data_IF_986102469427
#
_entry.id   IF_986102469427
#
_cell.length_a   1.000
_cell.length_b   1.000
_cell.length_c   1.000
_cell.angle_alpha   90.00
_cell.angle_beta   90.00
_cell.angle_gamma   90.00
#
_symmetry.space_group_name_H-M   'P 1'
#
loop_
_entity.id
_entity.type
_entity.pdbx_description
1 polymer ?
#
# COMPACT_ATOMS: atom_id res chain seq x y z
N UNK A 1 -47.63 57.87 -18.29
CA UNK A 1 -46.63 57.74 -19.43
C UNK A 1 -45.32 57.65 -18.47
N UNK A 2 -44.84 56.38 -18.87
CA UNK A 2 -43.31 55.44 -18.98
C UNK A 2 -42.26 56.34 -18.31
N UNK A 3 -41.81 56.21 -17.05
CA UNK A 3 -40.38 55.21 -17.04
C UNK A 3 -40.12 55.05 -15.67
N UNK A 4 -40.06 53.92 -15.44
CA UNK A 4 -39.48 53.28 -13.98
C UNK A 4 -38.09 53.27 -14.63
N UNK A 5 -36.95 53.72 -14.27
CA UNK A 5 -35.39 52.79 -13.23
C UNK A 5 -35.67 52.37 -12.20
N UNK A 6 -35.54 51.10 -12.23
CA UNK A 6 -34.59 50.45 -11.03
C UNK A 6 -33.92 49.26 -10.92
N UNK A 7 -33.03 49.01 -10.22
CA UNK A 7 -32.24 48.27 -9.49
C UNK A 7 -31.75 47.07 -10.29
N UNK A 8 -30.66 46.81 -10.96
CA UNK A 8 -29.91 45.03 -10.70
C UNK A 8 -29.76 44.74 -9.49
N UNK A 9 -30.32 43.62 -9.08
CA UNK A 9 -29.89 42.85 -7.85
C UNK A 9 -28.66 42.01 -8.02
N UNK A 10 -27.86 42.06 -7.15
CA UNK A 10 -26.74 41.21 -7.29
C UNK A 10 -27.27 40.10 -6.30
N UNK A 11 -26.37 39.11 -7.30
CA UNK A 11 -26.52 37.79 -6.89
C UNK A 11 -26.02 37.34 -5.42
N UNK A 12 -26.99 36.68 -4.43
CA UNK A 12 -25.89 36.02 -3.31
C UNK A 12 -24.72 34.66 -3.17
N UNK A 13 -23.81 35.85 -2.97
CA UNK A 13 -22.15 34.85 -2.41
C UNK A 13 -22.57 33.70 -1.85
N UNK A 14 -22.06 32.86 -2.71
CA UNK A 14 -21.88 31.71 -1.81
C UNK A 14 -21.08 31.60 -0.58
N UNK A 15 -21.43 31.64 0.94
CA UNK A 15 -20.34 31.65 1.49
C UNK A 15 -19.73 30.04 1.58
N UNK A 16 -18.59 29.86 1.57
CA UNK A 16 -18.03 28.63 1.66
C UNK A 16 -17.96 28.12 3.32
N UNK A 17 -18.26 26.62 2.74
CA UNK A 17 -18.68 25.97 4.31
C UNK A 17 -17.63 25.20 4.46
N UNK A 18 -17.21 26.39 5.93
CA UNK A 18 -16.08 25.50 6.99
C UNK A 18 -17.14 24.31 7.01
N UNK A 19 -16.55 23.38 6.79
CA UNK A 19 -16.50 21.97 7.77
C UNK A 19 -15.94 22.03 9.12
N UNK A 20 -17.02 21.79 9.90
CA UNK A 20 -16.57 21.55 11.46
C UNK A 20 -16.40 20.96 11.86
N UNK A 21 -14.93 20.98 12.35
CA UNK A 21 -14.59 19.82 13.10
C UNK A 21 -15.40 19.67 14.13
N UNK A 22 -15.57 18.74 14.84
CA UNK A 22 -16.03 18.29 16.02
C UNK A 22 -15.35 17.11 16.89
N UNK A 23 -14.47 17.56 17.75
CA UNK A 23 -13.78 17.45 19.29
C UNK A 23 -13.17 16.14 19.17
N UNK A 24 -12.48 15.52 18.77
CA UNK A 24 -10.85 15.61 20.06
C UNK A 24 -9.86 15.16 20.02
N UNK A 25 -9.36 15.65 19.13
CA UNK A 25 -8.23 15.86 18.11
C UNK A 25 -6.86 16.52 18.22
N UNK A 26 -6.44 16.76 19.64
CA UNK A 26 -5.40 17.84 20.10
C UNK A 26 -4.49 16.64 19.72
N UNK A 27 -3.55 16.33 18.61
CA UNK A 27 -2.10 15.79 18.70
C UNK A 27 -1.01 17.31 18.55
N UNK A 28 0.18 16.96 19.27
CA UNK A 28 1.52 17.66 19.15
C UNK A 28 2.22 17.43 18.11
N UNK A 29 2.62 18.27 17.41
CA UNK A 29 4.10 18.27 16.74
C UNK A 29 5.57 18.65 17.07
N UNK A 30 6.34 18.22 16.88
CA UNK A 30 7.50 18.22 17.89
C UNK A 30 8.47 17.79 15.89
N UNK A 31 8.99 19.09 15.50
CA UNK A 31 9.78 19.41 14.12
C UNK A 31 11.13 18.36 13.98
N UNK A 32 11.80 18.29 13.93
CA UNK A 32 12.92 17.68 13.10
C UNK A 32 14.06 19.17 13.45
N UNK A 33 15.14 18.91 14.03
CA UNK A 33 16.18 19.81 13.61
C UNK A 33 16.00 20.43 12.44
N UNK A 34 16.18 21.98 11.81
CA UNK A 34 15.85 22.35 10.48
C UNK A 34 16.82 21.68 9.19
N UNK A 35 17.16 20.19 9.13
CA UNK A 35 17.87 19.90 8.42
C UNK A 35 17.01 19.97 7.02
N UNK A 36 17.83 20.26 5.59
CA UNK A 36 16.82 19.83 4.80
C UNK A 36 16.67 18.35 4.09
N UNK A 37 15.42 18.00 3.68
CA UNK A 37 15.24 16.28 3.37
C UNK A 37 16.27 16.21 2.70
N UNK A 38 16.99 14.62 2.59
CA UNK A 38 17.84 14.09 1.93
C UNK A 38 17.09 13.83 0.79
N UNK A 39 18.17 14.52 -0.24
CA UNK A 39 17.94 14.13 -1.90
C UNK A 39 18.32 12.70 -2.28
N UNK A 40 17.27 11.80 -2.63
CA UNK A 40 17.81 10.55 -3.06
C UNK A 40 18.57 10.17 -4.39
N UNK A 41 19.37 9.94 -4.48
CA UNK A 41 20.20 9.58 -5.61
C UNK A 41 19.60 8.50 -6.82
N UNK A 42 19.18 7.69 -5.97
CA UNK A 42 18.81 6.41 -6.94
C UNK A 42 17.09 6.23 -6.57
N UNK A 43 15.81 6.16 -6.56
CA UNK A 43 14.54 6.17 -6.82
C UNK A 43 14.20 4.82 -6.90
N UNK A 44 14.66 3.82 -8.15
CA UNK A 44 14.60 2.69 -8.35
C UNK A 44 14.25 1.29 -6.82
N UNK A 45 14.54 1.67 -5.59
CA UNK A 45 14.20 1.29 -4.76
C UNK A 45 12.76 1.39 -3.92
N UNK A 46 12.70 2.45 -4.24
CA UNK A 46 10.92 2.90 -4.36
C UNK A 46 10.40 2.50 -4.90
N UNK A 47 9.01 2.13 -4.40
CA UNK A 47 7.97 1.23 -5.55
C UNK A 47 6.33 1.79 -4.95
N UNK A 48 5.41 1.59 -5.16
CA UNK A 48 3.90 1.68 -5.63
C UNK A 48 3.57 0.65 -6.52
N UNK A 49 2.72 -0.82 -6.00
CA UNK A 49 2.48 -1.98 -6.31
C UNK A 49 0.94 -2.18 -5.98
N UNK A 50 -0.21 -2.03 -7.45
CA UNK A 50 -1.01 -2.57 -7.06
C UNK A 50 -1.16 -4.23 -7.48
N UNK A 51 -1.95 -4.84 -6.64
CA UNK A 51 -2.04 -6.38 -7.13
C UNK A 51 -3.27 -6.31 -8.30
N UNK A 52 -3.31 -6.93 -9.23
CA UNK A 52 -4.33 -7.04 -10.88
C UNK A 52 -4.81 -8.11 -10.63
N UNK A 53 -4.13 -9.72 -9.76
CA UNK A 53 -5.09 -10.28 -9.24
C UNK A 53 -4.22 -11.32 -8.34
N UNK A 54 -4.96 -12.18 -7.49
CA UNK A 54 -4.50 -13.81 -7.22
C UNK A 54 -4.88 -14.93 -7.34
N UNK A 55 -4.35 -16.30 -7.45
CA UNK A 55 -4.70 -17.60 -8.40
C UNK A 55 -4.39 -18.22 -6.48
N UNK A 56 -5.02 -18.82 -5.97
CA UNK A 56 -4.63 -20.12 -5.10
C UNK A 56 -4.17 -21.01 -5.63
N UNK A 57 -3.38 -21.97 -5.89
CA UNK A 57 -2.77 -23.17 -6.43
C UNK A 57 -2.85 -24.31 -4.88
N UNK A 58 -3.34 -25.48 -5.67
CA UNK A 58 -2.54 -26.47 -4.80
C UNK A 58 -1.34 -26.37 -4.16
N UNK A 59 -1.27 -26.91 -2.99
CA UNK A 59 0.35 -27.66 -2.28
C UNK A 59 0.41 -28.64 -1.74
N UNK A 60 1.40 -28.67 -2.07
CA UNK A 60 2.59 -29.03 -3.53
C UNK A 60 1.97 -29.05 -4.56
N UNK A 61 2.43 -27.94 -5.45
CA UNK A 61 2.33 -27.65 -6.71
C UNK A 61 2.08 -29.14 -7.20
N UNK A 62 1.21 -29.42 -7.76
CA UNK A 62 1.57 -30.93 -8.88
C UNK A 62 2.03 -30.78 -9.75
N UNK A 63 2.77 -32.72 -10.00
CA UNK A 63 4.34 -32.79 -10.70
C UNK A 63 4.10 -32.15 -12.20
N UNK A 64 5.11 -31.67 -12.62
CA UNK A 64 4.85 -30.76 -14.09
C UNK A 64 4.51 -29.55 -14.39
N UNK A 65 3.38 -28.99 -13.32
CA UNK A 65 2.96 -27.75 -12.64
C UNK A 65 3.63 -26.60 -13.27
N UNK A 66 3.40 -25.73 -14.57
CA UNK A 66 4.04 -25.01 -15.05
C UNK A 66 4.19 -23.57 -13.82
N UNK A 67 5.34 -23.12 -13.71
CA UNK A 67 5.95 -21.73 -12.91
C UNK A 67 6.56 -20.99 -13.84
N UNK A 68 6.21 -19.80 -13.61
CA UNK A 68 4.18 -19.12 -13.54
C UNK A 68 3.26 -19.91 -14.40
N UNK A 69 2.41 -20.28 -13.10
CA UNK A 69 1.09 -20.85 -14.22
C UNK A 69 -0.02 -19.78 -14.75
N UNK A 70 -0.30 -19.27 -14.02
CA UNK A 70 -1.22 -18.27 -14.52
C UNK A 70 -0.85 -17.52 -16.39
N UNK A 71 0.14 -17.02 -16.73
CA UNK A 71 0.89 -16.71 -17.92
C UNK A 71 0.17 -17.90 -19.05
N UNK A 72 -0.10 -18.82 -18.68
CA UNK A 72 -0.20 -19.81 -19.84
C UNK A 72 -2.14 -20.20 -19.50
N UNK A 73 -2.61 -19.33 -18.89
CA UNK A 73 -4.39 -19.58 -19.29
C UNK A 73 -4.95 -18.21 -20.11
N UNK A 74 -5.77 -19.01 -20.69
CA UNK A 74 -6.73 -20.34 -20.74
C UNK A 74 -6.13 -20.85 -21.28
N UNK A 75 -4.92 -20.77 -22.19
CA UNK A 75 -4.68 -21.76 -23.27
C UNK A 75 -4.30 -23.60 -22.68
N UNK A 76 -3.68 -23.54 -21.29
CA UNK A 76 -3.35 -24.43 -20.43
C UNK A 76 -3.70 -24.42 -19.28
N UNK A 77 -4.63 -24.88 -18.96
CA UNK A 77 -5.40 -24.90 -17.48
C UNK A 77 -5.91 -26.67 -16.99
N UNK A 78 -4.49 -27.43 -16.89
CA UNK A 78 -4.66 -28.55 -16.11
C UNK A 78 -5.30 -28.36 -14.73
N UNK A 79 -5.47 -27.13 -14.13
CA UNK A 79 -5.77 -27.27 -12.29
C UNK A 79 -7.48 -26.43 -12.35
N UNK A 80 -7.30 -26.27 -14.20
CA UNK A 80 -9.13 -25.82 -13.76
C UNK A 80 -9.49 -24.55 -13.66
N UNK A 81 -8.31 -23.53 -12.98
CA UNK A 81 -8.78 -22.37 -12.42
C UNK A 81 -9.97 -21.85 -13.07
N UNK A 82 -10.21 -20.84 -12.83
CA UNK A 82 -11.14 -19.75 -13.63
C UNK A 82 -10.44 -19.29 -14.56
N UNK A 83 -10.79 -19.15 -15.47
CA UNK A 83 -10.48 -18.82 -17.05
C UNK A 83 -9.95 -17.12 -16.85
N UNK A 84 -10.66 -16.74 -16.17
CA UNK A 84 -10.95 -15.00 -16.13
C UNK A 84 -9.79 -14.38 -14.74
N UNK A 85 -8.89 -13.81 -14.89
CA UNK A 85 -8.20 -13.54 -13.84
C UNK A 85 -9.11 -12.74 -12.40
N UNK A 86 -9.30 -12.54 -11.19
CA UNK A 86 -10.03 -11.99 -10.31
C UNK A 86 -8.96 -11.40 -9.36
N UNK A 87 -9.26 -10.18 -8.72
CA UNK A 87 -8.74 -9.68 -7.38
C UNK A 87 -10.36 -9.23 -6.85
N UNK A 88 -10.21 -9.99 -5.34
CA UNK A 88 -11.16 -9.35 -4.80
C UNK A 88 -10.85 -8.46 -3.75
N UNK A 89 -9.64 -7.63 -4.08
CA UNK A 89 -9.11 -6.43 -3.21
C UNK A 89 -8.92 -5.24 -3.86
N UNK A 90 -9.13 -4.42 -3.38
CA UNK A 90 -8.13 -3.06 -3.66
C UNK A 90 -6.86 -2.96 -2.75
N UNK A 91 -5.89 -3.75 -3.20
CA UNK A 91 -4.91 -3.91 -2.61
C UNK A 91 -3.70 -2.99 -3.24
N UNK A 92 -2.77 -2.45 -1.83
CA UNK A 92 -1.68 -1.52 -2.77
C UNK A 92 -0.73 -1.60 -1.77
N UNK A 93 0.94 -1.91 -2.15
CA UNK A 93 1.74 -1.84 -1.44
C UNK A 93 2.57 -0.68 -1.68
N UNK A 94 2.92 -0.10 -0.68
CA UNK A 94 3.99 1.31 -0.29
C UNK A 94 5.62 0.40 0.01
N UNK A 95 6.76 0.77 -1.23
CA UNK A 95 7.83 0.61 -0.16
C UNK A 95 8.20 1.46 -0.38
N UNK A 96 9.63 1.76 0.76
CA UNK A 96 10.44 3.50 0.98
C UNK A 96 11.45 2.88 -0.15
N UNK A 97 12.56 4.14 0.14
CA UNK A 97 13.73 3.63 -0.40
C UNK A 97 14.57 2.83 0.13
N UNK A 98 14.06 2.83 1.66
CA UNK A 98 15.30 1.87 2.61
C UNK A 98 14.38 0.43 2.83
N UNK A 99 13.15 0.29 1.68
CA UNK A 99 12.51 -0.82 2.17
C UNK A 99 11.71 -1.24 3.09
N UNK A 100 11.33 -0.40 3.51
CA UNK A 100 10.31 -0.32 5.17
C UNK A 100 9.11 -0.28 3.82
N UNK A 101 7.68 -1.29 3.92
CA UNK A 101 6.85 -1.77 3.60
C UNK A 101 5.68 -1.43 4.20
N UNK A 102 4.21 -1.34 3.59
CA UNK A 102 3.10 -1.15 3.86
C UNK A 102 2.15 -1.98 3.17
N UNK A 103 1.70 -3.16 3.35
CA UNK A 103 0.49 -4.05 2.71
C UNK A 103 -0.90 -3.37 3.13
N UNK A 104 -2.05 -3.00 2.46
CA UNK A 104 -3.09 -3.32 3.16
C UNK A 104 -3.88 -3.87 1.86
N UNK A 105 -4.47 -4.73 2.39
CA UNK A 105 -6.10 -5.47 1.19
C UNK A 105 -7.17 -5.21 2.17
N UNK A 106 -7.86 -4.54 0.88
CA UNK A 106 -9.42 -4.42 1.61
C UNK A 106 -10.04 -4.79 0.61
N UNK A 107 -11.26 -5.75 0.94
CA UNK A 107 -12.24 -6.14 -0.01
C UNK A 107 -12.98 -5.32 -0.74
N UNK A 108 -13.00 -5.15 -2.29
CA UNK A 108 -14.15 -4.64 -3.02
C UNK A 108 -15.68 -4.39 -2.71
N UNK A 109 -16.13 -3.81 -2.85
CA UNK A 109 -17.53 -3.76 -2.44
C UNK A 109 -18.10 -4.39 -3.63
N UNK A 110 -19.32 -5.50 -3.11
CA UNK A 110 -19.90 -6.23 -3.99
C UNK A 110 -21.36 -5.39 -4.48
N UNK A 111 -21.15 -4.11 -3.53
CA UNK A 111 -22.60 -2.96 -3.99
C UNK A 111 -21.87 -1.63 -4.87
N UNK A 112 -22.87 -1.18 -5.71
CA UNK A 112 -23.06 -0.01 -5.94
C UNK A 112 -22.65 1.16 -6.03
N UNK A 113 -22.53 1.34 -4.26
CA UNK A 113 -22.78 2.57 -3.16
C UNK A 113 -21.76 2.25 -2.48
N UNK A 114 -20.61 3.14 -2.29
CA UNK A 114 -19.33 2.58 -1.80
C UNK A 114 -19.97 3.78 0.16
N UNK A 115 -19.79 2.90 1.09
CA UNK A 115 -19.88 3.43 2.22
C UNK A 115 -18.79 4.60 2.28
N UNK A 116 -19.26 5.52 3.57
CA UNK A 116 -18.77 6.93 3.99
C UNK A 116 -17.08 5.26 4.38
N UNK A 117 -16.08 6.18 3.64
CA UNK A 117 -14.45 5.33 4.61
C UNK A 117 -14.68 5.98 6.29
N UNK A 118 -14.87 6.71 6.50
CA UNK A 118 -14.97 7.43 7.70
C UNK A 118 -15.99 6.46 8.82
N UNK A 119 -16.78 5.15 8.10
CA UNK A 119 -17.44 4.35 9.24
C UNK A 119 -16.87 3.46 9.61
N UNK A 120 -15.73 3.11 9.74
CA UNK A 120 -14.71 2.29 10.26
C UNK A 120 -15.62 0.52 10.20
N UNK A 121 -15.93 0.03 8.83
CA UNK A 121 -16.38 -1.17 8.30
C UNK A 121 -15.38 -2.23 8.77
N UNK A 122 -14.91 -2.79 9.88
CA UNK A 122 -13.87 -3.65 9.80
C UNK A 122 -13.94 -5.29 9.61
N UNK A 123 -14.77 -5.41 8.89
CA UNK A 123 -15.46 -6.82 7.76
C UNK A 123 -15.00 -6.18 6.55
N UNK A 124 -14.36 -5.31 5.99
CA UNK A 124 -13.60 -4.86 4.80
C UNK A 124 -12.13 -5.33 4.84
N UNK A 125 -11.33 -5.22 5.88
CA UNK A 125 -9.80 -5.92 5.66
C UNK A 125 -10.04 -7.38 5.56
N UNK A 126 -8.94 -7.56 4.87
CA UNK A 126 -8.70 -8.75 4.14
C UNK A 126 -7.20 -9.35 5.20
N UNK A 127 -6.54 -8.14 5.38
CA UNK A 127 -5.18 -8.98 5.50
C UNK A 127 -4.45 -6.88 5.76
N UNK A 128 -4.08 -6.51 6.16
CA UNK A 128 -2.85 -5.99 6.37
C UNK A 128 -1.51 -6.01 7.20
N UNK A 129 -0.13 -5.70 6.67
CA UNK A 129 0.76 -5.54 7.24
C UNK A 129 1.92 -4.90 6.38
N UNK A 130 2.84 -4.19 7.73
CA UNK A 130 4.32 -3.39 7.67
C UNK A 130 5.30 -4.04 8.33
N UNK A 131 6.92 -3.91 7.41
CA UNK A 131 7.98 -4.44 7.92
C UNK A 131 9.25 -3.71 7.20
N UNK A 132 9.76 -4.79 6.84
CA UNK A 132 11.11 -4.64 5.96
C UNK A 132 11.01 -5.67 4.68
N UNK A 133 11.55 -5.22 3.70
CA UNK A 133 11.58 -6.61 2.47
C UNK A 133 13.10 -6.65 2.06
N UNK A 134 13.37 -7.27 1.55
CA UNK A 134 14.79 -7.47 0.89
C UNK A 134 14.45 -8.95 -0.28
N UNK A 135 14.97 -8.83 -1.48
CA UNK A 135 15.13 -9.43 -2.60
C UNK A 135 16.69 -10.14 -2.98
N UNK A 136 16.53 -11.00 -3.20
CA UNK A 136 17.92 -11.48 -3.51
C UNK A 136 17.88 -12.17 -5.32
N UNK A 137 18.60 -11.68 -6.22
CA UNK A 137 18.75 -12.08 -7.75
C UNK A 137 19.17 -14.19 -7.40
N UNK A 138 17.78 -14.72 -7.95
CA UNK A 138 18.07 -15.97 -8.28
C UNK A 138 18.58 -16.36 -9.68
N UNK A 139 19.45 -17.56 -9.77
CA UNK A 139 19.70 -18.33 -10.91
C UNK A 139 18.60 -19.09 -10.96
N UNK A 140 17.61 -19.37 -11.94
CA UNK A 140 16.44 -20.23 -12.38
C UNK A 140 17.86 -21.79 -12.56
N UNK A 141 17.32 -22.50 -11.88
CA UNK A 141 18.56 -23.86 -12.58
C UNK A 141 17.95 -24.16 -13.86
N UNK A 142 18.57 -25.56 -14.65
CA UNK A 142 17.81 -25.46 -16.41
C UNK A 142 16.52 -26.44 -15.96
N UNK A 143 16.56 -26.92 -14.63
CA UNK A 143 15.24 -27.80 -14.45
C UNK A 143 13.74 -27.27 -14.02
N UNK A 144 14.09 -25.66 -14.04
CA UNK A 144 12.98 -25.11 -13.52
C UNK A 144 13.42 -24.10 -11.77
N UNK A 145 12.12 -23.98 -11.68
CA UNK A 145 12.17 -22.98 -10.35
C UNK A 145 11.61 -24.21 -9.37
N UNK A 146 12.26 -23.66 -7.85
CA UNK A 146 12.22 -24.58 -6.82
C UNK A 146 10.93 -25.43 -6.66
N UNK A 147 9.78 -24.75 -7.08
CA UNK A 147 8.57 -25.64 -7.10
C UNK A 147 7.94 -25.59 -8.36
N UNK A 148 7.74 -26.65 -9.10
CA UNK A 148 6.87 -26.75 -10.15
C UNK A 148 8.06 -27.47 -11.17
N UNK A 149 8.16 -27.27 -12.65
CA UNK A 149 8.94 -27.26 -13.77
C UNK A 149 8.66 -25.92 -14.50
N UNK A 150 9.62 -25.29 -14.91
CA UNK A 150 9.56 -23.89 -15.85
C UNK A 150 9.40 -24.60 -17.17
N UNK A 151 8.81 -24.89 -17.80
CA UNK A 151 8.84 -25.39 -19.62
C UNK A 151 8.28 -24.62 -20.15
N UNK A 152 8.74 -23.11 -20.25
CA UNK A 152 8.73 -22.07 -21.48
C UNK A 152 10.06 -22.33 -22.36
N UNK A 153 9.94 -22.49 -23.36
CA UNK A 153 11.21 -23.03 -24.39
C UNK A 153 12.34 -23.34 -24.02
N UNK A 154 12.47 -24.65 -24.35
CA UNK A 154 13.67 -25.19 -23.97
C UNK A 154 15.11 -24.71 -24.93
N UNK A 155 14.83 -23.46 -26.08
CA UNK A 155 15.49 -23.00 -27.12
C UNK A 155 15.39 -21.33 -27.19
N UNK A 156 14.75 -20.37 -26.63
CA UNK A 156 15.13 -19.40 -26.48
C UNK A 156 14.68 -18.39 -25.54
N UNK A 157 13.88 -18.38 -24.37
CA UNK A 157 13.58 -17.74 -22.95
C UNK A 157 14.30 -17.91 -22.01
N UNK A 158 15.38 -17.41 -21.27
CA UNK A 158 16.23 -17.69 -20.23
C UNK A 158 14.92 -16.74 -19.44
N UNK A 159 14.56 -16.72 -18.11
CA UNK A 159 14.09 -15.67 -17.24
C UNK A 159 15.39 -14.77 -16.73
N UNK A 160 15.40 -13.27 -17.06
CA UNK A 160 16.09 -13.18 -16.85
C UNK A 160 15.81 -11.87 -15.49
N UNK A 161 16.51 -11.68 -14.64
CA UNK A 161 16.10 -10.64 -13.67
C UNK A 161 15.26 -11.30 -12.17
N UNK A 162 15.42 -12.22 -12.04
CA UNK A 162 13.78 -13.00 -11.10
C UNK A 162 14.50 -12.64 -9.96
N UNK A 163 13.61 -12.94 -8.74
CA UNK A 163 14.69 -12.57 -7.81
C UNK A 163 13.67 -13.31 -6.56
N UNK A 164 14.36 -13.84 -5.42
CA UNK A 164 13.99 -14.44 -3.98
C UNK A 164 13.25 -13.12 -3.56
N UNK A 165 11.95 -12.93 -2.82
CA UNK A 165 12.02 -11.93 -2.18
C UNK A 165 11.71 -12.38 -0.84
N UNK A 166 11.82 -11.69 0.01
CA UNK A 166 11.46 -11.61 1.36
C UNK A 166 10.42 -10.77 2.21
N UNK A 167 9.63 -10.67 3.12
CA UNK A 167 8.79 -9.82 3.87
C UNK A 167 9.01 -10.18 5.36
N UNK A 168 9.66 -9.17 6.06
CA UNK A 168 9.71 -9.65 7.16
C UNK A 168 8.64 -8.71 8.09
N UNK A 169 7.44 -9.16 8.80
CA UNK A 169 6.42 -8.49 9.59
C UNK A 169 6.79 -8.25 10.45
N UNK A 170 6.80 -6.60 10.84
CA UNK A 170 6.88 -5.91 12.01
C UNK A 170 5.37 -5.91 12.73
N UNK A 171 4.53 -5.47 11.89
CA UNK A 171 3.02 -5.00 12.65
C UNK A 171 2.09 -6.02 11.30
N UNK A 172 1.39 -7.12 11.89
CA UNK A 172 0.30 -8.12 11.06
C UNK A 172 -1.11 -7.56 11.98
N UNK A 173 -2.14 -7.51 10.92
CA UNK A 173 -3.30 -7.39 11.46
C UNK A 173 -4.07 -9.09 11.76
N UNK A 174 -3.06 -10.22 11.65
CA UNK A 174 -3.74 -11.40 12.11
C UNK A 174 -2.96 -11.90 13.37
N UNK A 175 -2.01 -11.29 14.11
CA UNK A 175 -1.45 -11.00 14.94
C UNK A 175 -0.67 -9.93 15.66
N UNK A 176 -0.82 -10.75 17.31
CA UNK A 176 -0.53 -9.67 18.42
C UNK A 176 0.97 -9.07 18.10
N UNK A 177 0.66 -7.76 18.49
CA UNK A 177 2.19 -6.81 18.45
C UNK A 177 3.01 -7.83 19.04
N UNK A 178 4.35 -7.99 18.79
CA UNK A 178 5.23 -8.79 19.34
C UNK A 178 5.40 -10.49 18.93
N UNK A 179 4.16 -10.97 18.18
CA UNK A 179 3.95 -12.71 18.19
C UNK A 179 5.78 -13.13 17.24
N UNK A 180 5.81 -14.05 18.18
CA UNK A 180 6.76 -14.92 17.28
C UNK A 180 6.18 -15.76 16.17
N UNK A 181 5.40 -16.02 16.24
CA UNK A 181 4.16 -17.10 15.35
C UNK A 181 3.73 -17.04 13.63
N UNK A 182 4.29 -15.30 13.55
CA UNK A 182 4.11 -14.77 12.48
C UNK A 182 5.02 -15.43 11.12
N UNK A 183 4.09 -16.05 10.26
CA UNK A 183 5.04 -16.71 9.18
C UNK A 183 5.61 -16.42 7.95
N UNK A 184 6.52 -16.84 7.95
CA UNK A 184 7.75 -16.25 6.65
C UNK A 184 6.72 -16.32 5.23
N UNK A 185 7.19 -14.63 4.80
CA UNK A 185 6.41 -14.68 3.80
C UNK A 185 7.14 -14.03 2.98
N UNK A 186 7.49 -15.45 2.02
CA UNK A 186 8.59 -15.27 0.82
C UNK A 186 7.79 -15.14 -0.78
N UNK A 187 8.28 -14.85 -1.92
CA UNK A 187 8.14 -15.41 -3.05
C UNK A 187 9.07 -15.03 -4.11
N UNK A 188 8.68 -15.90 -5.33
CA UNK A 188 9.85 -15.70 -6.25
C UNK A 188 9.10 -14.52 -7.20
N UNK A 189 9.91 -13.50 -7.71
CA UNK A 189 9.44 -12.34 -8.42
C UNK A 189 10.19 -12.96 -10.07
N UNK A 190 9.03 -12.93 -10.84
CA UNK A 190 9.46 -13.13 -12.26
C UNK A 190 8.58 -12.07 -13.21
N UNK A 191 9.59 -10.91 -13.71
CA UNK A 191 9.38 -9.81 -14.34
C UNK A 191 8.59 -10.62 -15.67
N UNK A 192 7.08 -10.12 -16.05
CA UNK A 192 6.57 -10.25 -16.75
C UNK A 192 6.66 -9.48 -18.23
N UNK A 193 6.43 -7.97 -17.86
CA UNK A 193 6.40 -6.70 -18.66
C UNK A 193 7.60 -5.87 -17.68
N UNK A 194 7.24 -4.58 -18.39
CA UNK A 194 8.18 -3.08 -17.65
C UNK A 194 7.85 -2.99 -15.97
N UNK A 195 6.36 -3.06 -16.20
CA UNK A 195 5.56 -2.56 -15.03
C UNK A 195 4.62 -4.05 -14.14
N UNK A 196 4.77 -5.09 -15.01
CA UNK A 196 4.44 -6.42 -14.51
C UNK A 196 5.22 -7.02 -14.26
N UNK A 197 4.97 -7.96 -12.29
CA UNK A 197 6.17 -8.81 -12.35
C UNK A 197 4.76 -9.87 -11.24
N UNK A 198 5.02 -10.89 -12.04
CA UNK A 198 4.45 -11.96 -11.28
C UNK A 198 5.07 -12.68 -9.89
N UNK A 199 4.53 -12.87 -9.29
CA UNK A 199 4.83 -13.25 -7.64
C UNK A 199 4.56 -15.03 -7.41
N UNK A 200 5.65 -15.47 -7.70
CA UNK A 200 5.24 -17.03 -6.79
C UNK A 200 5.52 -17.19 -5.28
N UNK A 201 4.55 -17.81 -4.23
CA UNK A 201 4.93 -18.06 -3.26
C UNK A 201 4.24 -18.85 -2.32
N UNK A 202 4.19 -19.08 -1.32
CA UNK A 202 3.07 -20.05 -0.84
C UNK A 202 3.15 -19.44 0.95
N UNK A 203 1.85 -19.69 1.03
CA UNK A 203 1.33 -19.45 2.80
C UNK A 203 0.47 -20.59 3.20
N UNK A 204 -0.07 -19.81 4.71
CA UNK A 204 -1.36 -20.70 5.38
C UNK A 204 -2.41 -19.36 4.63
N UNK A 205 -3.22 -20.32 4.13
CA UNK A 205 -4.54 -19.93 3.67
C UNK A 205 -5.46 -19.47 4.59
N UNK A 206 -6.16 -18.70 5.27
CA UNK A 206 -7.03 -18.86 6.87
C UNK A 206 -8.34 -19.38 6.47
N UNK A 207 -9.06 -19.10 5.47
CA UNK A 207 -10.43 -19.50 4.84
C UNK A 207 -10.61 -20.62 4.71
N UNK A 208 -9.18 -21.75 3.81
CA UNK A 208 -9.24 -22.98 3.35
C UNK A 208 -8.25 -23.94 4.70
N UNK A 209 -7.90 -23.53 5.66
CA UNK A 209 -7.10 -24.09 7.03
C UNK A 209 -6.05 -24.43 6.61
N UNK A 210 -5.26 -24.54 5.22
CA UNK A 210 -4.34 -24.73 4.41
C UNK A 210 -2.90 -24.00 3.71
N UNK A 211 -2.27 -24.52 3.81
CA UNK A 211 -1.14 -24.33 3.02
C UNK A 211 -1.36 -24.21 1.36
N UNK A 212 -1.10 -23.31 0.82
CA UNK A 212 -1.81 -23.05 -0.30
C UNK A 212 -0.58 -22.29 -1.39
N UNK A 213 0.19 -22.92 -2.46
CA UNK A 213 0.85 -22.04 -3.10
C UNK A 213 -0.18 -20.59 -3.78
N UNK A 214 0.49 -19.57 -3.89
CA UNK A 214 -0.47 -18.46 -4.73
C UNK A 214 0.89 -17.76 -5.71
N UNK A 215 -0.54 -17.20 -6.94
CA UNK A 215 0.59 -16.63 -7.88
C UNK A 215 -0.20 -15.43 -7.61
N UNK A 216 0.60 -13.78 -7.45
CA UNK A 216 0.33 -12.40 -7.46
C UNK A 216 0.87 -12.10 -8.47
N UNK A 217 -0.14 -11.45 -9.45
CA UNK A 217 0.28 -10.42 -10.41
C UNK A 217 -0.11 -8.97 -9.76
N UNK A 218 1.78 -8.23 -9.78
CA UNK A 218 1.28 -7.03 -9.31
C UNK A 218 1.90 -6.21 -10.59
N UNK A 219 1.20 -4.94 -10.60
CA UNK A 219 1.78 -3.71 -11.78
C UNK A 219 2.35 -2.64 -10.80
N UNK A 220 3.56 -2.26 -11.15
CA UNK A 220 3.86 -1.26 -10.43
C UNK A 220 3.16 -0.13 -10.99
N UNK A 221 3.34 1.14 -10.28
CA UNK A 221 2.52 2.55 -10.77
C UNK A 221 4.21 3.60 -10.72
N UNK A 222 4.12 4.34 -11.27
CA UNK A 222 4.93 5.70 -11.42
C UNK A 222 4.44 6.48 -10.00
N UNK A 223 5.67 6.51 -9.07
CA UNK A 223 5.36 7.44 -7.95
C UNK A 223 4.97 8.85 -8.65
N UNK A 224 4.15 9.86 -8.16
CA UNK A 224 3.95 10.85 -8.79
C UNK A 224 4.22 12.25 -7.83
N UNK A 225 4.47 12.96 -8.24
CA UNK A 225 4.79 14.90 -7.16
C UNK A 225 2.90 14.78 -6.75
N UNK A 226 3.38 15.50 -5.21
CA UNK A 226 1.77 16.01 -5.05
C UNK A 226 2.38 17.38 -4.60
N UNK A 227 3.20 18.78 -5.21
CA UNK A 227 3.36 19.54 -4.69
C UNK A 227 4.09 20.29 -6.12
N UNK A 228 3.70 21.76 -6.22
CA UNK A 228 3.91 22.58 -7.27
C UNK A 228 5.52 22.39 -7.31
N UNK A 229 6.29 22.70 -6.73
CA UNK A 229 7.97 22.01 -6.97
C UNK A 229 7.76 20.75 -8.05
N UNK A 230 7.35 19.80 -8.24
CA UNK A 230 7.07 18.86 -9.08
C UNK A 230 8.00 17.27 -8.31
N UNK A 231 8.50 17.64 -7.08
CA UNK A 231 9.28 16.65 -6.53
C UNK A 231 8.66 15.67 -5.98
N UNK A 232 8.92 14.28 -5.63
CA UNK A 232 8.54 13.11 -5.28
C UNK A 232 8.67 12.65 -3.74
N UNK A 233 7.94 12.77 -2.71
CA UNK A 233 8.35 12.47 -1.14
C UNK A 233 8.11 11.92 -0.70
N UNK A 234 8.60 10.70 0.01
CA UNK A 234 8.48 9.62 0.54
C UNK A 234 8.64 10.09 2.52
N UNK A 235 7.76 9.59 3.26
CA UNK A 235 7.65 9.80 4.83
C UNK A 235 7.44 8.53 5.32
N UNK A 236 8.42 8.27 6.18
CA UNK A 236 8.26 6.85 7.12
C UNK A 236 8.10 7.49 8.60
N UNK A 237 6.89 6.87 8.87
CA UNK A 237 6.60 6.85 10.90
C UNK A 237 6.57 5.73 10.97
N UNK A 238 7.43 5.97 12.77
CA UNK A 238 6.87 4.60 13.21
C UNK A 238 6.26 4.52 14.74
N UNK A 239 5.56 4.32 15.28
CA UNK A 239 4.91 4.07 16.66
C UNK A 239 5.57 2.62 16.91
N UNK A 240 6.37 3.21 18.20
CA UNK A 240 6.57 1.63 19.37
C UNK A 240 6.30 1.75 20.66
N UNK A 241 5.49 1.04 21.21
CA UNK A 241 5.23 1.25 22.45
C UNK A 241 5.12 -0.30 23.09
N UNK A 242 6.32 -1.37 22.91
CA UNK A 242 6.07 -2.69 22.89
C UNK A 242 5.29 -2.56 24.28
N UNK A 243 5.73 -2.44 25.75
CA UNK A 243 5.35 -2.49 26.85
C UNK A 243 3.80 -2.09 27.22
N UNK A 244 3.09 -1.47 26.30
CA UNK A 244 1.93 -1.82 26.00
C UNK A 244 1.06 -2.26 25.14
N UNK A 245 1.73 -3.33 23.90
CA UNK A 245 1.30 -3.76 22.91
C UNK A 245 0.46 -2.88 21.83
N UNK A 246 1.70 -1.88 21.44
CA UNK A 246 1.32 -0.79 20.48
C UNK A 246 2.31 -0.87 19.95
N UNK A 247 2.26 -1.35 17.83
CA UNK A 247 2.99 -0.54 17.28
C UNK A 247 2.16 -0.65 15.93
N UNK A 248 2.75 0.97 15.00
CA UNK A 248 2.41 1.30 14.16
C UNK A 248 3.15 1.43 12.82
N UNK A 249 2.65 1.46 11.55
CA UNK A 249 4.07 2.19 10.80
C UNK A 249 3.07 3.06 9.66
N UNK A 250 3.43 4.23 9.14
CA UNK A 250 3.07 4.73 8.06
C UNK A 250 4.13 4.87 7.07
N UNK A 251 3.46 4.75 5.84
CA UNK A 251 4.54 5.27 5.01
C UNK A 251 3.92 5.92 3.68
N UNK A 252 3.98 7.29 3.16
CA UNK A 252 3.67 8.25 2.70
C UNK A 252 4.88 7.88 1.22
N UNK A 253 4.24 7.96 0.04
CA UNK A 253 5.18 7.56 -1.42
C UNK A 253 4.40 8.17 -2.62
N UNK A 254 4.69 9.79 -2.69
CA UNK A 254 4.23 10.33 -3.77
C UNK A 254 3.13 10.75 -3.92
N UNK A 255 2.30 10.21 -4.53
CA UNK A 255 0.72 10.60 -4.37
C UNK A 255 -0.43 9.25 -3.10
N UNK A 256 0.24 8.55 -2.61
CA UNK A 256 -0.22 7.63 -1.65
C UNK A 256 0.49 7.93 -0.64
N UNK A 257 -0.63 7.21 0.85
CA UNK A 257 -0.29 7.22 1.94
C UNK A 257 -0.97 6.63 2.64
N UNK A 258 -0.25 5.37 3.23
CA UNK A 258 -0.99 4.24 3.78
C UNK A 258 -0.05 4.01 5.57
N UNK A 259 -1.04 3.39 6.07
CA UNK A 259 -0.49 3.44 7.76
C UNK A 259 -1.69 2.21 8.26
N UNK A 260 -0.98 0.98 9.05
CA UNK A 260 -1.60 -0.22 10.17
C UNK A 260 -0.79 0.81 11.53
N UNK A 261 -2.05 0.72 12.53
CA UNK A 261 -1.41 0.21 14.04
C UNK A 261 -2.37 -1.01 14.43
N UNK A 262 -1.73 -1.69 15.28
CA UNK A 262 -1.85 -2.84 16.04
C UNK A 262 -1.57 -2.21 17.77
N UNK A 263 -2.83 -2.47 18.13
CA UNK A 263 -3.36 -2.22 19.76
C UNK A 263 -3.75 -3.38 20.45
N UNK A 264 -2.90 -4.31 21.00
CA UNK A 264 -3.03 -5.33 21.46
C UNK A 264 -3.74 -6.40 20.38
N UNK A 265 -4.65 -6.73 19.90
CA UNK A 265 -5.50 -7.75 19.02
C UNK A 265 -6.52 -6.35 18.35
N UNK A 266 -6.07 -5.28 18.11
CA UNK A 266 -7.07 -4.29 17.37
C UNK A 266 -6.38 -3.66 16.80
N UNK A 267 -6.88 -3.60 15.25
CA UNK A 267 -5.90 -3.25 14.16
C UNK A 267 -6.76 -1.86 13.59
N UNK A 268 -6.21 -0.90 13.56
CA UNK A 268 -6.73 0.30 12.44
C UNK A 268 -6.16 0.79 11.35
N UNK A 269 -6.18 0.93 10.28
CA UNK A 269 -5.45 1.10 9.23
C UNK A 269 -6.09 2.26 8.15
N UNK A 270 -5.76 3.41 7.65
CA UNK A 270 -6.05 3.84 6.33
C UNK A 270 -5.10 4.19 5.49
N UNK A 271 -6.05 4.33 4.11
CA UNK A 271 -5.10 4.73 3.17
C UNK A 271 -6.18 6.18 2.73
N UNK A 272 -5.19 6.79 1.85
CA UNK A 272 -4.68 8.43 1.72
C UNK A 272 -4.92 8.40 -0.09
N UNK A 273 -4.83 9.05 -0.98
CA UNK A 273 -5.03 9.14 -2.34
C UNK A 273 -4.77 10.91 -2.29
N UNK A 274 -3.33 11.12 -3.09
CA UNK A 274 -3.85 12.66 -3.60
C UNK A 274 -4.58 12.24 -5.02
N UNK A 275 -5.21 13.46 -5.35
CA UNK A 275 -6.15 13.94 -6.53
C UNK A 275 -5.80 14.80 -6.95
N UNK A 276 -5.57 15.24 -8.43
CA UNK A 276 -5.37 16.24 -9.48
C UNK A 276 -6.41 16.90 -9.17
N UNK A 277 -6.46 18.80 -9.44
CA UNK A 277 -7.97 18.98 -9.72
C UNK A 277 -7.72 18.47 -10.87
N UNK A 278 -9.61 18.58 -11.48
CA UNK A 278 -10.57 17.97 -12.59
C UNK A 278 -10.59 19.56 -13.16
N UNK A 279 -9.84 19.51 -14.07
CA UNK A 279 -9.82 20.78 -15.31
C UNK A 279 -8.97 21.87 -14.85
N UNK A 280 -7.73 21.58 -15.85
CA UNK A 280 -7.08 22.95 -16.12
C UNK A 280 -6.70 24.24 -14.99
N UNK A 281 -5.68 24.33 -14.38
CA UNK A 281 -5.03 25.63 -13.97
C UNK A 281 -4.83 25.84 -12.73
N UNK A 282 -6.48 26.19 -12.76
CA UNK A 282 -6.91 27.12 -10.99
C UNK A 282 -7.19 25.98 -10.09
N UNK A 283 -7.27 24.60 -9.76
CA UNK A 283 -7.81 23.67 -8.76
C UNK A 283 -6.92 23.41 -7.93
N UNK A 284 -6.68 23.12 -6.80
CA UNK A 284 -5.26 22.78 -6.42
C UNK A 284 -5.56 21.52 -6.07
N UNK A 285 -4.92 20.03 -6.34
CA UNK A 285 -5.03 19.08 -5.77
C UNK A 285 -5.20 18.58 -4.33
N UNK A 286 -6.12 17.52 -4.13
CA UNK A 286 -6.46 17.28 -2.65
C UNK A 286 -6.18 16.11 -2.27
N UNK A 287 -5.53 15.72 -0.83
CA UNK A 287 -5.42 14.50 -0.50
C UNK A 287 -6.90 14.00 0.45
N UNK A 288 -7.45 13.25 -0.39
CA UNK A 288 -8.66 12.31 -0.50
C UNK A 288 -8.29 10.85 0.76
N UNK A 289 -8.65 10.93 2.23
CA UNK A 289 -9.08 9.35 2.34
C UNK A 289 -9.82 8.44 1.78
N UNK A 290 -9.46 7.84 1.69
CA UNK A 290 -9.80 6.33 0.70
C UNK A 290 -10.41 5.26 1.36
N UNK A 291 -9.72 4.79 2.37
CA UNK A 291 -9.98 3.62 3.20
C UNK A 291 -9.64 4.51 4.93
N UNK A 292 -10.50 3.90 5.84
CA UNK A 292 -10.33 3.89 7.20
C UNK A 292 -11.14 2.60 8.18
N UNK A 293 -10.17 1.88 8.64
CA UNK A 293 -10.90 1.06 9.23
C UNK A 293 -10.66 1.17 10.78
N UNK A 294 -11.12 0.64 11.71
CA UNK A 294 -10.78 0.74 13.41
C UNK A 294 -10.69 2.10 13.90
N UNK A 295 -10.72 2.03 15.36
CA UNK A 295 -10.94 3.26 16.04
C UNK A 295 -9.36 4.07 16.43
N UNK A 296 -8.05 3.56 16.40
CA UNK A 296 -7.12 3.68 16.92
C UNK A 296 -6.45 5.28 15.68
N UNK A 297 -5.57 6.12 16.63
CA UNK A 297 -4.93 6.87 15.65
C UNK A 297 -3.85 6.70 14.52
N UNK A 298 -3.87 6.55 13.59
CA UNK A 298 -2.77 6.89 12.24
C UNK A 298 -2.54 8.40 12.18
N UNK A 299 -1.53 9.11 12.14
CA UNK A 299 -1.34 10.21 11.21
C UNK A 299 -0.88 10.27 10.19
N UNK A 300 -1.60 9.62 9.21
CA UNK A 300 -1.62 9.68 7.47
C UNK A 300 -1.82 10.36 6.93
N UNK A 301 -2.82 11.49 7.68
CA UNK A 301 -3.50 12.77 7.60
C UNK A 301 -2.47 14.06 8.00
N UNK A 302 -1.26 13.69 8.35
CA UNK A 302 0.20 14.80 9.21
C UNK A 302 1.26 14.20 8.32
N UNK A 303 1.04 13.13 7.68
CA UNK A 303 2.47 13.04 7.05
C UNK A 303 2.93 13.71 5.66
N UNK A 304 1.71 14.22 5.38
CA UNK A 304 1.49 15.27 4.60
C UNK A 304 1.73 16.67 4.76
N UNK A 305 2.02 16.75 5.78
CA UNK A 305 2.20 18.47 6.32
C UNK A 305 4.06 18.73 6.06
N UNK A 306 4.13 19.71 6.21
CA UNK A 306 5.79 20.31 6.17
C UNK A 306 6.19 20.33 7.69
N UNK A 307 5.51 20.12 8.77
CA UNK A 307 6.15 19.37 9.64
C UNK A 307 6.97 18.84 10.46
N UNK A 308 6.40 17.43 9.23
CA UNK A 308 6.72 16.39 9.52
C UNK A 308 7.67 16.02 8.17
N UNK A 309 8.18 16.85 7.49
CA UNK A 309 8.82 16.10 6.20
C UNK A 309 10.50 16.47 6.60
N UNK A 310 10.83 15.61 7.96
CA UNK A 310 12.03 15.50 8.31
C UNK A 310 12.51 14.25 9.23
N UNK A 311 13.10 13.40 9.30
CA UNK A 311 13.69 12.72 10.18
C UNK A 311 13.80 12.98 11.82
N UNK A 312 13.60 12.42 12.55
CA UNK A 312 13.40 12.53 14.31
C UNK A 312 12.38 13.62 14.64
N UNK A 313 11.53 14.08 13.26
CA UNK A 313 10.03 14.60 13.89
C UNK A 313 9.42 13.41 14.73
N UNK A 314 8.13 14.51 15.18
CA UNK A 314 7.55 13.32 16.73
C UNK A 314 5.81 13.89 16.14
N UNK A 315 5.12 13.00 16.11
CA UNK A 315 3.99 13.28 16.18
C UNK A 315 3.36 12.84 17.19
N UNK A 316 3.14 13.83 18.62
CA UNK A 316 2.10 12.47 19.64
C UNK A 316 0.51 13.01 19.44
N UNK A 317 0.01 11.58 19.87
CA UNK A 317 -1.18 11.83 20.42
C UNK A 317 -1.36 10.84 21.47
N UNK A 318 -1.85 11.41 22.51
CA UNK A 318 -1.93 10.92 23.94
C UNK A 318 -0.53 10.25 23.93
N UNK A 319 -0.95 8.95 24.80
CA UNK A 319 0.50 8.67 25.13
C UNK A 319 1.45 8.05 24.34
N UNK A 320 0.98 7.86 22.56
CA UNK A 320 2.07 7.58 21.72
C UNK A 320 2.71 8.45 21.25
N UNK A 321 3.79 8.23 20.37
CA UNK A 321 4.72 9.17 19.68
C UNK A 321 4.58 7.96 18.13
N UNK A 322 5.14 8.94 17.53
CA UNK A 322 4.94 8.58 16.06
C UNK A 322 6.19 9.47 15.17
N UNK A 323 7.11 8.68 15.36
CA UNK A 323 8.55 9.21 14.95
C UNK A 323 8.96 9.15 13.40
N UNK A 324 9.15 9.95 12.94
CA UNK A 324 9.67 10.16 11.53
C UNK A 324 11.21 9.11 11.34
N UNK A 325 11.26 8.03 10.71
CA UNK A 325 12.49 7.52 10.34
C UNK A 325 13.01 7.77 9.21
N UNK A 326 12.05 7.80 8.02
CA UNK A 326 12.44 8.20 7.06
C UNK A 326 12.02 9.14 6.35
N UNK A 327 12.64 10.25 5.38
CA UNK A 327 11.94 11.41 5.09
C UNK A 327 12.99 11.40 3.72
N UNK A 328 12.22 11.21 2.41
CA UNK A 328 13.24 11.69 1.63
C UNK A 328 12.51 12.60 0.04
N UNK A 329 13.53 13.15 -0.66
CA UNK A 329 12.87 13.42 -1.83
C UNK A 329 13.39 13.61 -3.60
N UNK A 330 12.75 13.59 -4.38
CA UNK A 330 13.78 13.14 -5.86
C UNK A 330 12.54 14.09 -6.57
N UNK A 331 13.31 14.19 -7.70
CA UNK A 331 12.50 14.46 -9.12
C UNK A 331 12.32 13.56 -9.72
#
# INVERSE_FOLDING_TARGET
MTSLSDSKNPSPSKQASKATQTADSSFTITTASHGPIPTLKDPSSANISKREYIYFLPYPLPPNAEVPYSIHLPDKNPLNLPSHQFEPTSTVVLTSPNHTFVDIRIYKSFKTTEPNPNQGHSQKLDWAFAGTSSSVPITLPPSGPHYGKSKKRLEEDTWENVTHSTWTHWVDSRYAVGSSDIPVDEGDMYPIAPELTLEVGHGFHPALDAVKTHEEMWKDEDVVSTNKAGSKICVVMRCQADAVGVRGVVVRLGQYCQGIMMAGEKTTVERWEWKDGENGEDEEGEWKRSVRIGDGFVPCGVAFRPEVLGVGAVVKFHDFEWVVEEAWEWK
#
